data_IF_708283088069
#
_entry.id   IF_708283088069
#
_cell.length_a   1.000
_cell.length_b   1.000
_cell.length_c   1.000
_cell.angle_alpha   90.00
_cell.angle_beta   90.00
_cell.angle_gamma   90.00
#
_symmetry.space_group_name_H-M   'P 1'
#
loop_
_entity.id
_entity.type
_entity.pdbx_description
1 polymer ?
#
# COMPACT_ATOMS: atom_id res chain seq x y z
N UNK A 1 22.37 -24.47 10.53
CA UNK A 1 21.59 -23.51 9.68
C UNK A 1 21.22 -22.37 10.26
N UNK A 2 21.40 -20.80 9.45
CA UNK A 2 21.36 -19.63 10.55
C UNK A 2 19.97 -19.37 9.94
N UNK A 3 18.97 -19.22 10.81
CA UNK A 3 18.10 -18.52 10.60
C UNK A 3 17.83 -17.27 11.08
N UNK A 4 18.02 -16.79 9.59
CA UNK A 4 17.74 -15.24 9.55
C UNK A 4 16.49 -15.06 10.17
N UNK A 5 16.19 -14.40 10.92
CA UNK A 5 14.94 -13.74 11.67
C UNK A 5 14.25 -13.37 10.45
N UNK A 6 12.95 -13.66 9.74
CA UNK A 6 11.91 -13.06 9.16
C UNK A 6 12.07 -12.20 9.41
N UNK A 7 12.45 -10.40 8.85
CA UNK A 7 12.22 -9.57 9.00
C UNK A 7 10.74 -8.92 9.50
N UNK A 8 10.29 -9.61 10.05
CA UNK A 8 8.61 -9.30 10.38
C UNK A 8 8.30 -8.03 11.18
N UNK A 9 7.82 -7.12 9.90
CA UNK A 9 7.28 -5.44 11.32
C UNK A 9 5.97 -5.85 11.27
N UNK A 10 5.75 -5.33 12.24
CA UNK A 10 4.74 -5.50 13.38
C UNK A 10 4.04 -3.76 13.59
N UNK A 11 2.87 -3.54 13.31
CA UNK A 11 2.43 -2.13 12.99
C UNK A 11 1.88 -2.33 14.55
N UNK A 12 1.53 -1.20 14.76
CA UNK A 12 0.26 -0.42 15.95
C UNK A 12 -0.87 -1.66 16.15
N UNK A 13 -1.69 -1.87 14.90
CA UNK A 13 -2.77 -2.18 14.53
C UNK A 13 -2.42 -3.97 14.68
N UNK A 14 -1.54 -3.92 15.48
CA UNK A 14 -1.01 -5.67 15.29
C UNK A 14 -0.99 -6.73 13.87
N UNK A 15 -1.06 -5.73 13.37
CA UNK A 15 -0.50 -6.90 11.75
C UNK A 15 0.54 -7.19 11.59
N UNK A 16 1.45 -7.91 11.15
CA UNK A 16 2.53 -8.37 10.93
C UNK A 16 2.75 -8.43 9.13
N UNK A 17 3.59 -7.80 8.90
CA UNK A 17 4.31 -7.53 7.57
C UNK A 17 5.34 -8.38 7.54
N UNK A 18 5.87 -9.12 6.61
CA UNK A 18 7.36 -9.45 6.26
C UNK A 18 7.99 -8.45 5.17
N UNK A 19 9.07 -7.73 6.18
CA UNK A 19 9.96 -6.54 5.96
C UNK A 19 10.62 -6.94 4.60
N UNK A 20 10.75 -6.05 3.71
CA UNK A 20 11.66 -6.55 2.59
C UNK A 20 10.73 -6.98 1.70
N UNK A 21 9.10 -7.37 2.15
CA UNK A 21 8.64 -7.85 0.83
C UNK A 21 7.58 -6.47 0.30
N UNK A 22 7.03 -7.11 -0.65
CA UNK A 22 6.12 -5.93 -1.10
C UNK A 22 4.88 -6.20 -1.13
N UNK A 23 3.71 -5.01 -1.13
CA UNK A 23 2.53 -5.54 -0.43
C UNK A 23 1.63 -4.55 -1.90
N UNK A 24 0.74 -4.99 -2.22
CA UNK A 24 0.17 -5.09 -3.76
C UNK A 24 -1.24 -4.85 -2.60
N UNK A 25 -1.92 -3.27 -3.40
CA UNK A 25 -3.22 -3.05 -2.36
C UNK A 25 -3.82 -2.66 -4.07
N UNK A 26 -4.69 -2.85 -4.15
CA UNK A 26 -6.21 -3.21 -5.91
C UNK A 26 -7.17 -2.33 -5.01
N UNK A 27 -7.04 -1.33 -5.65
CA UNK A 27 -8.81 -0.02 -5.42
C UNK A 27 -9.42 -0.08 -6.50
N UNK A 28 -10.43 -0.10 -6.29
CA UNK A 28 -11.87 0.16 -7.72
C UNK A 28 -12.19 1.46 -6.62
N UNK A 29 -12.29 2.30 -7.87
CA UNK A 29 -13.14 3.68 -7.35
C UNK A 29 -14.00 3.64 -8.39
N UNK A 30 -15.45 4.12 -7.46
CA UNK A 30 -16.42 4.76 -8.28
C UNK A 30 -15.94 6.21 -8.81
N UNK A 31 -16.45 5.87 -10.63
CA UNK A 31 -16.12 7.47 -11.47
C UNK A 31 -16.63 8.47 -10.87
N UNK A 32 -18.19 8.61 -9.93
CA UNK A 32 -18.69 9.41 -9.49
C UNK A 32 -17.56 10.27 -8.26
N UNK A 33 -17.31 9.45 -7.73
CA UNK A 33 -15.61 9.54 -6.12
C UNK A 33 -14.63 10.33 -6.65
N UNK A 34 -14.26 9.40 -7.62
CA UNK A 34 -12.88 9.64 -8.54
C UNK A 34 -13.13 10.28 -9.94
N UNK A 35 -12.64 11.44 -10.44
CA UNK A 35 -13.16 11.61 -11.99
C UNK A 35 -11.76 10.63 -12.89
N UNK A 36 -12.19 10.45 -13.80
CA UNK A 36 -10.75 10.27 -14.60
C UNK A 36 -9.71 11.25 -14.72
N UNK A 37 -8.34 10.82 -14.70
CA UNK A 37 -7.40 11.75 -14.42
C UNK A 37 -7.24 12.62 -13.10
N UNK A 38 -8.20 12.20 -12.37
CA UNK A 38 -7.93 12.45 -10.11
C UNK A 38 -6.51 11.63 -9.86
N UNK A 39 -6.26 12.29 -9.24
CA UNK A 39 -4.41 12.15 -8.72
C UNK A 39 -5.41 11.49 -7.07
N UNK A 40 -4.70 10.20 -6.98
CA UNK A 40 -5.03 9.89 -5.51
C UNK A 40 -4.23 9.53 -4.46
N UNK A 41 -3.94 9.63 -3.24
CA UNK A 41 -3.22 9.49 -2.45
C UNK A 41 -3.61 8.15 -1.59
N UNK A 42 -2.81 7.02 -1.53
CA UNK A 42 -2.81 5.71 -0.93
C UNK A 42 -1.92 5.96 1.07
N UNK A 43 -2.19 5.63 1.81
CA UNK A 43 -1.41 5.91 3.09
C UNK A 43 -1.41 4.60 3.60
N UNK A 44 -0.36 3.79 4.11
CA UNK A 44 -0.38 3.00 4.77
C UNK A 44 0.12 3.25 6.04
N UNK A 45 -0.74 3.12 7.16
CA UNK A 45 -0.18 3.46 8.27
C UNK A 45 0.11 2.17 9.24
N UNK A 46 1.22 2.28 9.80
CA UNK A 46 2.14 1.28 10.66
C UNK A 46 2.10 1.69 11.72
N UNK A 47 1.29 2.85 12.29
CA UNK A 47 1.25 3.40 13.44
C UNK A 47 2.74 3.59 14.08
N UNK A 48 3.24 4.15 15.34
CA UNK A 48 4.22 4.49 15.74
C UNK A 48 5.21 5.49 14.94
N UNK A 49 4.45 6.45 14.48
CA UNK A 49 5.39 7.49 13.21
C UNK A 49 5.87 6.74 11.76
N UNK A 50 5.37 5.43 11.85
CA UNK A 50 5.96 4.78 10.63
C UNK A 50 4.77 4.90 9.54
N UNK A 51 5.09 5.56 8.42
CA UNK A 51 3.55 5.25 7.48
C UNK A 51 4.77 5.43 6.08
N UNK A 52 3.71 4.93 4.70
CA UNK A 52 4.20 4.69 3.40
C UNK A 52 2.72 5.39 3.01
N UNK A 53 3.23 6.48 2.15
CA UNK A 53 2.64 7.00 1.41
C UNK A 53 3.25 6.77 -0.35
N UNK A 54 2.04 6.74 -1.25
CA UNK A 54 1.74 6.40 -2.58
C UNK A 54 0.92 7.14 -3.29
N UNK A 55 1.12 7.65 -4.55
CA UNK A 55 0.11 8.19 -5.53
C UNK A 55 0.33 7.66 -7.13
N UNK A 56 -1.04 7.44 -7.00
CA UNK A 56 -1.68 7.26 -8.18
C UNK A 56 -2.87 8.09 -9.25
N UNK A 57 -3.26 7.62 -10.12
CA UNK A 57 -4.42 8.35 -11.04
C UNK A 57 -4.94 7.61 -11.38
N UNK A 58 -6.74 8.13 -11.66
CA UNK A 58 -7.28 7.15 -11.90
C UNK A 58 -7.56 7.80 -12.91
N UNK A 59 -7.08 6.27 -13.98
CA UNK A 59 -7.07 5.89 -15.67
C UNK A 59 -8.18 5.49 -16.38
N UNK A 60 -7.82 6.29 -17.63
CA UNK A 60 -9.11 6.10 -18.41
C UNK A 60 -9.22 4.26 -19.06
N UNK A 61 -8.62 3.62 -17.79
CA UNK A 61 -8.63 2.26 -18.92
C UNK A 61 -9.71 1.28 -18.18
N UNK A 62 -10.75 1.94 -17.29
CA UNK A 62 -11.76 1.40 -16.78
C UNK A 62 -11.27 0.20 -15.75
N UNK A 63 -9.96 -0.21 -15.63
CA UNK A 63 -9.40 -1.16 -14.64
C UNK A 63 -9.01 -1.01 -13.05
N UNK A 64 -9.10 -1.75 -12.50
CA UNK A 64 -8.20 -1.60 -10.89
C UNK A 64 -6.96 -0.89 -11.03
N UNK A 65 -6.51 0.11 -10.47
CA UNK A 65 -5.51 0.77 -10.29
C UNK A 65 -4.54 0.25 -9.25
N UNK A 66 -3.38 0.06 -9.06
CA UNK A 66 -2.30 -0.93 -8.99
C UNK A 66 -1.64 0.08 -8.03
N UNK A 67 -1.47 -0.30 -6.80
CA UNK A 67 -0.38 0.21 -6.17
C UNK A 67 0.54 -0.78 -4.99
N UNK A 68 2.04 -0.55 -5.35
CA UNK A 68 3.20 -1.01 -4.97
C UNK A 68 3.75 -0.46 -3.68
N UNK A 69 3.56 -1.43 -2.48
CA UNK A 69 4.46 -0.75 -1.11
C UNK A 69 5.70 -1.61 -0.75
N UNK A 70 6.62 -1.03 -0.27
CA UNK A 70 7.79 -2.31 -0.13
C UNK A 70 8.01 -2.11 1.24
N UNK A 71 7.81 -2.88 2.61
CA UNK A 71 7.85 -2.76 3.82
C UNK A 71 9.10 -3.16 4.27
N UNK A 72 9.68 -1.81 4.82
CA UNK A 72 10.92 -1.89 5.74
C UNK A 72 10.86 -2.00 7.46
#
# INVERSE_FOLDING_TARGET
>A
MDHSPENIVKSTYGLYFPGGAAVYKTFTFNSSDLPIGTGFKVDIDYGDDYNQDQFGINSREKRPELTQFIVQ
#
